data_IF_527885118720
#
_entry.id   IF_527885118720
#
_cell.length_a   1.000
_cell.length_b   1.000
_cell.length_c   1.000
_cell.angle_alpha   90.00
_cell.angle_beta   90.00
_cell.angle_gamma   90.00
#
_symmetry.space_group_name_H-M   'P 1'
#
loop_
_entity.id
_entity.type
_entity.pdbx_description
1 polymer ?
#
# COMPACT_ATOMS: atom_id res chain seq x y z
N UNK A 1 -41.78 -16.86 57.44
CA UNK A 1 -41.48 -16.82 55.71
C UNK A 1 -40.94 -15.99 54.78
N UNK A 2 -40.31 -15.27 55.11
CA UNK A 2 -38.72 -15.07 54.66
C UNK A 2 -38.72 -14.90 53.19
N UNK A 3 -37.48 -14.63 52.92
CA UNK A 3 -36.22 -13.71 53.00
C UNK A 3 -36.41 -12.45 51.79
N UNK A 4 -36.57 -11.22 52.22
CA UNK A 4 -35.62 -9.94 51.32
C UNK A 4 -34.28 -9.89 51.26
N UNK A 5 -34.16 -10.32 50.31
CA UNK A 5 -32.33 -10.22 50.25
C UNK A 5 -31.63 -8.79 50.13
N UNK A 6 -30.84 -8.50 50.88
CA UNK A 6 -30.42 -7.40 50.78
C UNK A 6 -28.92 -7.44 49.85
N UNK A 7 -28.70 -6.25 49.02
CA UNK A 7 -28.22 -6.24 47.82
C UNK A 7 -26.77 -5.69 48.39
N UNK A 8 -26.27 -6.94 48.95
CA UNK A 8 -24.32 -6.28 49.15
C UNK A 8 -23.86 -6.24 47.58
N UNK A 9 -23.67 -5.02 47.38
CA UNK A 9 -22.23 -4.18 46.31
C UNK A 9 -21.17 -4.70 46.93
N UNK A 10 -20.76 -5.80 46.35
CA UNK A 10 -19.32 -5.71 46.62
C UNK A 10 -18.46 -5.42 45.08
N UNK A 11 -17.89 -4.59 45.10
CA UNK A 11 -16.99 -3.70 44.21
C UNK A 11 -15.94 -4.34 43.65
N UNK A 12 -15.51 -5.25 42.74
CA UNK A 12 -14.24 -6.01 42.23
C UNK A 12 -13.50 -4.79 42.05
N UNK A 13 -12.58 -4.58 42.12
CA UNK A 13 -11.60 -3.49 41.76
C UNK A 13 -10.46 -4.81 41.13
N UNK A 14 -11.13 -4.56 39.61
CA UNK A 14 -10.00 -4.84 38.82
C UNK A 14 -8.30 -4.82 38.36
N UNK A 15 -7.45 -5.09 39.52
CA UNK A 15 -5.74 -5.43 39.10
C UNK A 15 -5.55 -4.52 37.87
N UNK A 16 -5.32 -3.86 37.26
CA UNK A 16 -4.41 -3.87 35.99
C UNK A 16 -3.42 -4.13 36.47
N UNK A 17 -2.37 -5.22 36.05
CA UNK A 17 -1.27 -5.75 36.37
C UNK A 17 -0.58 -4.90 34.70
N UNK A 18 0.37 -3.79 35.71
CA UNK A 18 1.34 -3.42 34.30
C UNK A 18 2.41 -3.74 33.48
N UNK A 19 1.60 -3.74 32.43
CA UNK A 19 2.32 -4.91 31.06
C UNK A 19 3.59 -4.54 31.07
N UNK A 20 4.83 -4.88 31.89
CA UNK A 20 6.18 -4.80 31.04
C UNK A 20 6.63 -5.11 30.17
N UNK A 21 6.47 -3.90 29.01
CA UNK A 21 7.59 -4.19 27.92
C UNK A 21 9.11 -4.22 27.95
N UNK A 22 9.25 -5.40 27.11
CA UNK A 22 10.37 -6.27 26.79
C UNK A 22 10.99 -5.69 25.60
N UNK A 23 12.32 -5.43 26.24
CA UNK A 23 13.22 -4.69 25.17
C UNK A 23 13.39 -5.87 24.23
N UNK A 24 14.29 -5.66 23.18
CA UNK A 24 15.01 -6.71 22.16
C UNK A 24 16.17 -6.44 22.61
N UNK A 25 17.05 -8.28 22.37
CA UNK A 25 17.77 -8.33 22.30
C UNK A 25 18.78 -8.87 21.07
N UNK A 26 19.52 -7.74 20.41
CA UNK A 26 20.57 -8.30 19.07
C UNK A 26 21.27 -10.08 19.49
N UNK A 27 21.17 -10.71 20.50
CA UNK A 27 21.56 -12.39 20.55
C UNK A 27 20.14 -12.84 20.50
N UNK A 28 19.41 -12.16 20.13
CA UNK A 28 17.73 -13.10 19.86
C UNK A 28 17.99 -13.76 18.53
N UNK A 29 18.56 -13.05 17.35
CA UNK A 29 18.74 -13.52 16.28
C UNK A 29 19.08 -14.82 16.02
N UNK A 30 20.26 -15.46 17.18
CA UNK A 30 20.47 -16.90 17.48
C UNK A 30 19.46 -17.71 17.48
N UNK A 31 17.95 -17.52 18.12
CA UNK A 31 16.93 -18.04 17.46
C UNK A 31 15.88 -17.60 16.58
N UNK A 32 17.06 -17.02 15.61
CA UNK A 32 16.00 -16.61 14.39
C UNK A 32 14.90 -15.72 14.04
N UNK A 33 15.26 -14.83 15.39
CA UNK A 33 14.08 -13.49 15.59
C UNK A 33 14.82 -12.30 15.27
N UNK A 34 14.25 -10.78 14.66
CA UNK A 34 14.74 -9.75 14.75
C UNK A 34 13.62 -8.70 15.35
N UNK A 35 13.30 -8.10 15.11
CA UNK A 35 12.23 -7.31 15.65
C UNK A 35 11.67 -6.26 14.51
N UNK A 36 10.75 -5.76 15.11
CA UNK A 36 9.61 -4.71 13.96
C UNK A 36 8.55 -3.76 15.01
N UNK A 37 8.26 -2.66 14.48
CA UNK A 37 7.54 -1.53 15.65
C UNK A 37 7.94 -0.51 16.29
N UNK A 38 7.43 -0.33 17.16
CA UNK A 38 8.06 1.23 18.04
C UNK A 38 9.06 0.80 19.23
N UNK A 39 10.41 1.62 18.77
CA UNK A 39 11.38 1.14 20.02
C UNK A 39 11.31 0.93 21.62
N UNK A 40 9.82 1.98 22.04
CA UNK A 40 9.83 1.71 23.45
C UNK A 40 8.85 0.20 23.30
N UNK A 41 8.51 -0.59 22.49
CA UNK A 41 7.16 -1.71 22.78
C UNK A 41 8.09 -2.86 21.15
N UNK A 42 9.17 -3.21 21.44
CA UNK A 42 9.26 -4.06 19.62
C UNK A 42 8.51 -5.07 20.21
N UNK A 43 8.05 -5.45 18.95
CA UNK A 43 7.81 -6.77 18.43
C UNK A 43 8.80 -7.96 17.61
N UNK A 44 8.70 -9.09 17.87
CA UNK A 44 9.81 -10.10 17.83
C UNK A 44 9.06 -10.50 16.82
N UNK A 45 9.77 -10.78 15.21
CA UNK A 45 9.67 -10.97 14.19
C UNK A 45 10.15 -12.21 13.29
N UNK A 46 9.28 -13.50 13.33
CA UNK A 46 10.59 -14.37 12.63
C UNK A 46 11.20 -14.34 11.53
N UNK A 47 12.51 -14.49 11.34
CA UNK A 47 13.32 -14.17 10.11
C UNK A 47 12.93 -14.75 8.77
N UNK A 48 12.32 -16.58 9.76
CA UNK A 48 12.38 -17.31 8.51
C UNK A 48 10.71 -17.50 8.21
N UNK A 49 9.55 -17.23 8.87
CA UNK A 49 8.41 -17.41 8.48
C UNK A 49 7.97 -15.66 8.01
N UNK A 50 8.81 -14.81 9.22
CA UNK A 50 7.92 -13.58 9.04
C UNK A 50 6.99 -13.28 9.83
N UNK A 51 6.41 -14.62 10.78
CA UNK A 51 5.27 -14.30 11.60
C UNK A 51 5.95 -13.13 12.92
N UNK A 52 4.63 -12.24 13.37
CA UNK A 52 4.74 -11.32 14.71
C UNK A 52 4.63 -11.96 15.46
N UNK A 53 5.30 -12.23 16.62
CA UNK A 53 4.48 -12.00 17.76
C UNK A 53 4.24 -10.79 18.60
N UNK A 54 4.08 -11.10 19.75
CA UNK A 54 3.42 -10.04 20.63
C UNK A 54 4.70 -10.17 21.62
N UNK A 55 4.79 -8.77 22.13
CA UNK A 55 6.41 -8.26 22.93
C UNK A 55 6.84 -9.34 24.24
N UNK A 56 5.11 -9.64 24.63
CA UNK A 56 4.79 -11.16 25.61
C UNK A 56 5.97 -12.17 25.26
N UNK A 57 6.01 -12.42 24.00
CA UNK A 57 6.49 -13.70 23.64
C UNK A 57 7.90 -13.19 23.39
N UNK A 58 8.47 -12.01 23.39
CA UNK A 58 10.39 -11.45 23.52
C UNK A 58 10.82 -11.86 24.54
N UNK A 59 10.98 -13.44 25.13
CA UNK A 59 11.76 -14.30 25.91
C UNK A 59 12.40 -15.82 25.19
N UNK A 60 14.12 -15.61 25.66
CA UNK A 60 14.21 -17.30 24.74
C UNK A 60 13.41 -18.18 24.57
N UNK A 61 12.99 -18.77 25.91
CA UNK A 61 12.31 -20.16 26.06
C UNK A 61 11.29 -19.95 24.83
N UNK A 62 10.56 -18.78 24.69
CA UNK A 62 9.44 -18.96 23.49
C UNK A 62 9.90 -18.81 21.96
N UNK A 63 10.52 -18.01 22.34
CA UNK A 63 11.22 -17.52 21.15
C UNK A 63 11.57 -19.01 20.13
N UNK A 64 12.87 -20.05 21.28
CA UNK A 64 13.43 -21.01 21.22
C UNK A 64 12.56 -22.02 20.68
N UNK A 65 11.28 -22.00 21.39
CA UNK A 65 10.26 -23.09 20.99
C UNK A 65 9.00 -23.05 19.75
N UNK A 66 9.41 -21.68 19.19
CA UNK A 66 8.62 -21.07 18.01
C UNK A 66 9.44 -21.85 16.66
N UNK A 67 11.06 -21.62 17.08
CA UNK A 67 11.83 -21.95 16.00
C UNK A 67 11.90 -23.52 15.84
N UNK A 68 11.95 -24.19 16.84
CA UNK A 68 12.07 -25.88 16.92
C UNK A 68 10.58 -26.29 16.76
N UNK A 69 9.43 -25.38 17.25
CA UNK A 69 8.25 -25.92 16.63
C UNK A 69 7.50 -25.99 14.96
N UNK A 70 7.77 -25.05 14.38
CA UNK A 70 7.96 -24.09 13.28
C UNK A 70 8.96 -24.10 12.46
N UNK A 71 9.80 -24.25 12.91
CA UNK A 71 10.97 -24.89 11.68
C UNK A 71 12.45 -25.93 12.47
N UNK A 72 11.60 -26.84 12.09
CA UNK A 72 12.46 -27.79 13.10
C UNK A 72 13.90 -27.99 12.00
N UNK A 73 13.89 -27.62 10.34
CA UNK A 73 15.00 -27.86 9.32
C UNK A 73 15.72 -26.36 9.84
N UNK A 74 15.63 -25.68 10.77
CA UNK A 74 16.79 -24.38 10.97
C UNK A 74 16.78 -24.54 11.99
N UNK A 75 15.90 -25.45 13.20
CA UNK A 75 16.82 -25.46 14.41
C UNK A 75 18.03 -25.41 15.15
N UNK A 76 19.11 -26.11 13.91
CA UNK A 76 19.95 -26.12 14.42
C UNK A 76 21.40 -25.04 13.79
N UNK A 77 20.53 -24.70 13.12
CA UNK A 77 21.31 -23.15 12.36
C UNK A 77 21.99 -22.46 13.59
N UNK A 78 22.83 -21.32 12.88
CA UNK A 78 23.67 -20.92 13.41
C UNK A 78 23.51 -19.37 13.31
N UNK A 79 24.24 -18.56 14.62
CA UNK A 79 23.70 -16.96 14.45
C UNK A 79 23.61 -16.44 12.78
N UNK A 80 25.08 -17.03 12.00
CA UNK A 80 25.58 -16.38 10.66
C UNK A 80 24.55 -16.52 9.63
N UNK A 81 23.91 -18.40 9.60
CA UNK A 81 22.64 -18.31 8.69
C UNK A 81 21.31 -17.46 9.05
N UNK A 82 21.21 -17.06 10.08
CA UNK A 82 19.96 -15.70 10.43
C UNK A 82 20.37 -14.26 10.41
N UNK A 83 21.17 -14.40 10.30
CA UNK A 83 22.38 -12.64 9.75
C UNK A 83 21.87 -12.45 7.93
N UNK A 84 22.28 -13.60 7.38
CA UNK A 84 22.13 -13.88 5.85
C UNK A 84 21.03 -13.94 5.73
N UNK A 85 20.35 -14.94 6.11
CA UNK A 85 18.51 -14.94 5.82
C UNK A 85 17.90 -13.22 5.97
N UNK A 86 18.22 -12.34 7.71
CA UNK A 86 17.77 -11.36 7.65
C UNK A 86 17.63 -10.11 6.58
N UNK A 87 19.48 -10.35 6.28
CA UNK A 87 20.13 -9.31 4.81
C UNK A 87 19.41 -9.81 3.40
N UNK A 88 19.20 -10.68 3.48
CA UNK A 88 18.51 -11.16 2.03
C UNK A 88 16.45 -10.83 2.27
N UNK A 89 16.43 -11.02 3.18
CA UNK A 89 15.16 -10.48 3.59
C UNK A 89 15.29 -8.96 3.47
N UNK A 90 16.18 -8.02 3.60
CA UNK A 90 15.75 -6.25 3.80
C UNK A 90 16.09 -6.31 2.17
N UNK A 91 17.10 -7.27 1.49
CA UNK A 91 17.26 -6.63 0.33
C UNK A 91 15.82 -7.21 -0.54
N UNK A 92 15.46 -7.96 -0.42
CA UNK A 92 13.79 -8.35 -1.18
C UNK A 92 12.95 -7.25 -0.84
N UNK A 93 12.83 -6.83 0.51
CA UNK A 93 11.96 -6.04 0.91
C UNK A 93 12.59 -4.43 -0.14
N UNK A 94 13.45 -3.99 0.08
CA UNK A 94 14.19 -2.91 -0.80
C UNK A 94 13.92 -2.81 -2.36
N UNK A 95 13.85 -4.08 -3.22
CA UNK A 95 14.05 -4.39 -4.19
C UNK A 95 12.29 -4.49 -4.53
N UNK A 96 11.59 -5.29 -3.65
CA UNK A 96 9.40 -5.08 -4.30
C UNK A 96 9.72 -3.78 -3.33
N UNK A 97 9.76 -3.11 -2.48
CA UNK A 97 9.51 -1.35 -2.86
C UNK A 97 9.93 -0.76 -3.78
N UNK A 98 10.84 -0.83 -4.29
CA UNK A 98 11.60 0.11 -5.79
C UNK A 98 10.53 -0.57 -6.71
N UNK A 99 10.20 -1.34 -7.02
CA UNK A 99 9.58 -2.58 -8.10
C UNK A 99 8.17 -1.83 -8.49
N UNK A 100 7.80 -1.90 -6.56
CA UNK A 100 6.05 -1.34 -6.17
C UNK A 100 6.31 0.58 -6.75
N UNK A 101 7.13 1.26 -6.25
CA UNK A 101 7.26 2.79 -6.27
C UNK A 101 7.52 3.37 -7.84
N UNK A 102 7.81 2.35 -8.57
CA UNK A 102 8.41 2.24 -10.07
C UNK A 102 7.04 2.27 -10.85
N UNK A 103 6.07 1.25 -10.05
CA UNK A 103 4.91 0.98 -10.71
C UNK A 103 4.19 1.86 -10.27
N UNK A 104 4.13 2.34 -9.71
CA UNK A 104 2.90 3.77 -9.01
C UNK A 104 3.57 4.90 -9.70
N UNK A 105 4.84 5.40 -9.75
CA UNK A 105 5.21 6.34 -10.57
C UNK A 105 4.53 6.68 -11.98
N UNK A 106 4.89 5.33 -12.76
CA UNK A 106 4.26 5.42 -14.16
C UNK A 106 3.24 4.93 -13.97
N UNK A 107 2.12 4.72 -13.30
CA UNK A 107 0.78 4.61 -13.18
C UNK A 107 0.24 5.82 -13.11
N UNK A 108 0.52 7.12 -12.35
CA UNK A 108 0.49 7.81 -11.83
C UNK A 108 0.78 8.82 -13.30
N UNK A 109 1.89 8.85 -13.71
CA UNK A 109 2.19 9.38 -15.30
C UNK A 109 1.23 9.25 -16.41
N UNK A 110 0.72 7.84 -16.30
CA UNK A 110 -0.32 7.66 -17.48
C UNK A 110 -1.69 7.79 -16.92
N UNK A 111 -1.99 8.30 -16.04
CA UNK A 111 -3.36 9.04 -15.14
C UNK A 111 -2.88 10.67 -15.94
N UNK A 112 -2.03 11.21 -15.53
CA UNK A 112 -1.52 12.59 -16.22
C UNK A 112 -1.85 12.85 -18.04
N UNK A 113 -0.66 11.79 -18.67
CA UNK A 113 -0.99 11.73 -20.23
C UNK A 113 -2.62 11.42 -20.64
N UNK A 114 -3.02 11.03 -19.95
CA UNK A 114 -4.79 10.64 -20.29
C UNK A 114 -5.45 11.77 -19.89
N UNK A 115 -5.27 12.71 -18.77
CA UNK A 115 -6.34 13.85 -18.54
C UNK A 115 -5.53 14.31 -19.06
N UNK A 116 -4.61 14.97 -20.04
CA UNK A 116 -3.94 15.87 -21.23
C UNK A 116 -4.97 15.31 -22.40
N UNK A 117 -4.51 14.26 -22.68
CA UNK A 117 -5.70 13.80 -24.29
C UNK A 117 -6.65 13.83 -24.16
N UNK A 118 -7.58 13.73 -23.06
CA UNK A 118 -9.07 13.81 -22.88
C UNK A 118 -9.36 15.70 -22.57
N UNK A 119 -8.94 16.61 -22.07
CA UNK A 119 -8.48 18.10 -22.02
C UNK A 119 -8.73 18.28 -23.29
N UNK A 120 -7.87 18.40 -24.11
CA UNK A 120 -7.48 18.35 -25.42
C UNK A 120 -8.75 17.83 -26.80
N UNK A 121 -9.32 16.59 -26.21
CA UNK A 121 -9.86 15.81 -26.43
C UNK A 121 -9.46 15.50 -27.69
N UNK A 122 -8.24 14.79 -27.86
CA UNK A 122 -7.39 14.19 -28.66
C UNK A 122 -7.60 12.80 -28.68
N UNK A 123 -7.71 11.66 -29.62
CA UNK A 123 -7.63 10.31 -29.95
C UNK A 123 -7.06 9.21 -29.06
N UNK A 124 -7.75 8.66 -28.17
CA UNK A 124 -6.98 7.87 -27.46
C UNK A 124 -5.96 6.95 -28.01
N UNK A 125 -5.30 6.74 -29.25
CA UNK A 125 -4.46 6.13 -29.81
C UNK A 125 -3.56 6.62 -30.05
N UNK A 126 -3.23 8.31 -29.63
CA UNK A 126 -2.21 9.32 -29.81
C UNK A 126 -1.58 9.10 -28.76
N UNK A 127 -2.35 8.16 -27.50
CA UNK A 127 -1.20 8.09 -26.29
C UNK A 127 0.02 7.38 -26.82
N UNK A 128 -0.18 6.01 -27.69
CA UNK A 128 0.42 4.79 -27.88
C UNK A 128 1.65 5.38 -28.72
N UNK A 129 0.62 6.27 -30.16
CA UNK A 129 1.54 6.35 -31.33
C UNK A 129 2.16 7.43 -31.45
N UNK A 130 1.79 8.65 -30.90
CA UNK A 130 3.13 9.83 -31.26
C UNK A 130 3.16 10.46 -29.57
N UNK A 131 2.53 10.08 -28.26
CA UNK A 131 3.23 10.39 -27.16
C UNK A 131 4.28 9.85 -26.59
N UNK A 132 4.07 8.33 -26.61
CA UNK A 132 5.16 7.76 -25.84
C UNK A 132 6.15 7.41 -26.58
N UNK A 133 6.08 7.81 -28.08
CA UNK A 133 7.35 7.77 -29.38
C UNK A 133 8.19 8.68 -28.87
N UNK A 134 7.67 9.61 -29.03
CA UNK A 134 8.05 10.76 -28.78
C UNK A 134 9.05 11.51 -27.22
N UNK A 135 7.96 10.97 -26.32
CA UNK A 135 9.20 10.90 -24.92
C UNK A 135 10.23 9.66 -25.30
N UNK A 136 9.85 8.72 -25.87
CA UNK A 136 11.20 7.34 -26.06
C UNK A 136 12.13 8.27 -26.71
N UNK A 137 12.04 9.13 -27.77
CA UNK A 137 12.87 9.38 -28.66
C UNK A 137 13.67 10.45 -27.58
N UNK A 138 13.20 11.64 -27.05
CA UNK A 138 13.56 12.24 -26.17
C UNK A 138 14.65 12.31 -25.18
N UNK A 139 13.76 11.19 -24.52
CA UNK A 139 14.53 10.13 -23.43
C UNK A 139 15.71 9.46 -24.48
N UNK A 140 16.00 8.89 -25.06
CA UNK A 140 17.01 8.32 -26.15
C UNK A 140 18.26 9.51 -26.07
N UNK A 141 17.59 10.58 -26.76
CA UNK A 141 18.89 11.28 -27.34
C UNK A 141 19.17 12.26 -26.13
N UNK A 142 18.57 12.63 -24.91
CA UNK A 142 19.18 13.33 -23.82
C UNK A 142 19.65 12.44 -23.25
N UNK A 143 18.67 11.38 -22.22
CA UNK A 143 19.34 10.81 -21.27
C UNK A 143 20.10 9.83 -21.51
N UNK A 144 19.94 8.80 -22.25
CA UNK A 144 20.45 7.63 -23.11
C UNK A 144 19.66 6.76 -23.22
N UNK A 145 19.94 5.57 -24.20
CA UNK A 145 19.11 4.75 -24.30
C UNK A 145 18.63 3.46 -23.52
N UNK A 146 19.26 3.71 -21.89
CA UNK A 146 18.96 2.81 -21.20
C UNK A 146 17.93 3.25 -20.27
N UNK A 147 17.54 4.95 -20.22
CA UNK A 147 16.65 5.23 -19.54
C UNK A 147 15.05 4.99 -20.54
N UNK A 148 15.25 4.87 -21.60
CA UNK A 148 14.08 4.70 -22.49
C UNK A 148 13.00 3.35 -21.97
N UNK A 149 13.79 2.36 -21.10
CA UNK A 149 12.98 1.24 -20.60
C UNK A 149 12.33 1.78 -19.28
N UNK A 150 12.70 3.14 -18.87
CA UNK A 150 11.62 3.48 -18.00
C UNK A 150 10.24 3.80 -18.37
N UNK A 151 10.57 5.00 -19.33
CA UNK A 151 9.63 5.34 -20.42
C UNK A 151 8.41 4.18 -20.66
N UNK A 152 8.84 3.24 -20.93
CA UNK A 152 7.84 1.57 -21.42
C UNK A 152 7.36 1.36 -20.17
N UNK A 153 7.49 1.74 -19.37
CA UNK A 153 6.53 0.84 -18.16
C UNK A 153 5.41 2.07 -18.10
N UNK A 154 5.28 3.45 -18.62
CA UNK A 154 4.05 4.03 -18.48
C UNK A 154 3.29 3.30 -19.78
N UNK A 155 2.04 2.94 -19.37
CA UNK A 155 1.18 2.22 -20.10
C UNK A 155 0.01 3.42 -20.72
N UNK A 156 0.44 3.31 -21.84
CA UNK A 156 -0.21 4.14 -22.49
C UNK A 156 -1.08 4.12 -24.24
N UNK A 157 -1.40 2.77 -24.14
CA UNK A 157 -2.46 2.37 -25.30
C UNK A 157 -3.61 2.55 -25.47
N UNK A 158 -4.58 3.10 -26.10
CA UNK A 158 -5.92 3.39 -26.21
C UNK A 158 -6.66 3.13 -25.33
N UNK A 159 -6.48 1.13 -25.08
CA UNK A 159 -7.36 1.20 -24.08
C UNK A 159 -7.05 1.54 -22.63
N UNK A 160 -5.45 2.10 -21.86
CA UNK A 160 -5.09 1.93 -20.91
C UNK A 160 -5.61 3.40 -20.65
N UNK A 161 -5.75 4.28 -22.30
CA UNK A 161 -6.22 5.86 -21.82
C UNK A 161 -7.69 5.80 -21.51
N UNK A 162 -8.44 5.44 -22.65
CA UNK A 162 -10.00 5.21 -22.20
C UNK A 162 -10.18 4.82 -20.58
N UNK A 163 -9.49 3.94 -20.39
CA UNK A 163 -9.94 3.58 -19.05
C UNK A 163 -9.36 4.47 -17.71
N UNK A 164 -8.39 5.13 -17.95
CA UNK A 164 -7.86 6.28 -16.64
C UNK A 164 -8.58 7.33 -17.33
N UNK A 165 -9.45 7.84 -18.24
CA UNK A 165 -10.38 8.81 -18.34
C UNK A 165 -11.83 8.39 -17.45
N UNK A 166 -12.26 6.78 -17.90
CA UNK A 166 -13.39 6.40 -17.15
C UNK A 166 -13.13 6.38 -15.57
N UNK A 167 -12.46 5.93 -15.18
CA UNK A 167 -11.85 5.73 -13.58
C UNK A 167 -11.96 7.21 -12.97
N UNK A 168 -11.29 8.69 -13.42
CA UNK A 168 -11.00 9.72 -13.56
C UNK A 168 -12.74 10.70 -13.26
N UNK A 169 -13.38 9.63 -14.43
CA UNK A 169 -14.47 10.81 -14.45
C UNK A 169 -15.74 9.58 -13.29
N UNK A 170 -15.53 8.64 -13.17
CA UNK A 170 -15.90 7.65 -12.55
C UNK A 170 -16.09 8.39 -10.67
N UNK A 171 -14.65 8.64 -10.43
CA UNK A 171 -13.94 9.56 -9.13
C UNK A 171 -14.50 10.89 -8.95
N UNK A 172 -14.32 11.45 -9.91
CA UNK A 172 -15.24 13.08 -9.92
C UNK A 172 -16.88 12.63 -9.94
N UNK A 173 -17.45 12.00 -10.15
CA UNK A 173 -18.93 11.88 -9.86
C UNK A 173 -18.99 11.13 -8.28
N UNK A 174 -18.25 10.25 -7.85
CA UNK A 174 -18.47 9.91 -6.61
C UNK A 174 -18.10 10.95 -6.22
N UNK A 175 -17.30 11.48 -5.66
CA UNK A 175 -16.78 13.12 -5.10
C UNK A 175 -18.03 14.10 -5.55
N UNK A 176 -18.57 14.14 -6.54
CA UNK A 176 -19.92 14.64 -6.66
C UNK A 176 -21.01 14.37 -5.75
N UNK A 177 -21.25 12.90 -6.05
CA UNK A 177 -22.27 12.65 -5.23
C UNK A 177 -22.41 12.58 -3.32
N UNK A 178 -21.04 12.58 -2.92
CA UNK A 178 -20.72 12.33 -1.60
C UNK A 178 -20.95 13.88 -1.44
N UNK A 179 -20.44 14.73 -1.50
CA UNK A 179 -20.98 16.24 -1.27
C UNK A 179 -22.09 16.63 -1.34
N UNK A 180 -23.07 16.12 -2.61
CA UNK A 180 -24.54 16.27 -2.66
C UNK A 180 -25.45 15.75 -1.23
N UNK A 181 -24.75 14.66 -1.20
CA UNK A 181 -25.81 14.09 -0.07
C UNK A 181 -25.44 14.02 1.45
N UNK A 182 -23.68 15.19 1.37
CA UNK A 182 -23.55 15.78 2.62
C UNK A 182 -24.04 17.30 2.52
N UNK A 183 -25.08 17.94 1.73
CA UNK A 183 -25.63 19.21 2.08
C UNK A 183 -26.87 19.07 2.37
N UNK A 184 -26.89 20.59 3.00
CA UNK A 184 -28.48 20.64 3.82
C UNK A 184 -29.28 21.11 2.75
N UNK A 185 -28.71 21.72 2.12
CA UNK A 185 -29.27 22.33 0.47
C UNK A 185 -28.04 22.56 -0.60
N UNK A 186 -29.06 22.42 -2.06
CA UNK A 186 -28.60 22.61 -3.14
C UNK A 186 -29.52 23.12 -4.26
N UNK A 187 -28.87 23.71 -5.02
CA UNK A 187 -29.67 24.60 -6.62
C UNK A 187 -29.25 23.63 -7.86
N UNK A 188 -30.37 23.84 -8.56
CA UNK A 188 -29.87 23.29 -10.23
C UNK A 188 -30.45 24.14 -10.71
N UNK A 189 -29.85 24.31 -11.85
CA UNK A 189 -30.14 25.66 -13.30
C UNK A 189 -29.82 24.52 -14.44
N UNK A 190 -30.91 24.40 -14.90
CA UNK A 190 -31.13 23.85 -16.09
C UNK A 190 -31.36 24.92 -17.65
N UNK A 191 -30.28 24.80 -18.37
CA UNK A 191 -30.30 25.59 -19.49
C UNK A 191 -30.63 24.79 -20.22
N UNK A 192 -31.55 25.21 -21.06
CA UNK A 192 -32.41 24.16 -22.60
C UNK A 192 -31.78 25.19 -23.90
N UNK A 193 -30.69 24.58 -24.76
CA UNK A 193 -30.36 25.28 -25.74
C UNK A 193 -30.98 24.37 -27.04
N UNK A 194 -31.49 25.47 -27.53
CA UNK A 194 -32.35 24.97 -29.13
C UNK A 194 -31.01 24.85 -30.16
N UNK A 195 -30.84 24.06 -31.37
CA UNK A 195 -29.83 23.70 -31.68
C UNK A 195 -30.59 23.72 -33.66
N UNK A 196 -31.11 25.04 -34.09
CA UNK A 196 -31.36 24.96 -35.07
C UNK A 196 -30.81 24.79 -36.49
N UNK A 197 -30.54 23.57 -37.00
CA UNK A 197 -29.51 23.43 -38.27
C UNK A 197 -29.85 24.11 -39.44
N UNK A 198 -29.65 25.13 -39.39
CA UNK A 198 -29.70 25.96 -41.28
C UNK A 198 -29.65 25.22 -42.14
N UNK A 199 -30.23 24.30 -42.84
CA UNK A 199 -29.78 24.08 -44.17
C UNK A 199 -29.86 25.02 -45.12
N UNK A 200 -28.43 25.29 -45.78
CA UNK A 200 -28.49 25.78 -46.70
C UNK A 200 -28.77 25.15 -48.06
N UNK A 201 -29.11 25.51 -48.57
CA UNK A 201 -30.09 25.19 -49.73
C UNK A 201 -29.34 25.32 -51.14
#
# INVERSE_FOLDING_TARGET
MSIDDEESSTSVTKNLKKVVKRKYDEDYIKYGFSWSGDETAPRPQCIICGDQLSNESMVPSKLKRHLYSSHPSCANKDKQYFKRCLEQNKNQKKFMKSAVTVSEKALEASYHVAKLIAHQKKPHTDGETLIKQACMEIVRLILGPNEVKEVNKVSLSADTVKRRIHDMSSDILGTLIKKLLSAEKFELQIDETTNIKIKHS
#
